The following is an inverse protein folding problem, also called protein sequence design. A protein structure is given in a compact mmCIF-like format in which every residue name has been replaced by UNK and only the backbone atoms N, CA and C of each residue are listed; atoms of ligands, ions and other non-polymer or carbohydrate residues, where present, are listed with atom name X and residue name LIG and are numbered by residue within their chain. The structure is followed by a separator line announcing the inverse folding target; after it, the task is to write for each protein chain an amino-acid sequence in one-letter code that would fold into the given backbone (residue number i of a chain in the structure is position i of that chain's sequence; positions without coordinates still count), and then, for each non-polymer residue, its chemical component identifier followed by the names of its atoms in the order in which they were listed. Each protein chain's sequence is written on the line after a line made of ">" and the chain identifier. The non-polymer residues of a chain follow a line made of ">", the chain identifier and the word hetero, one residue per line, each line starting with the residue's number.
data_IF_147508926491
#
_entry.id   IF_147508926491
#
_cell.length_a   1.000
_cell.length_b   1.000
_cell.length_c   1.000
_cell.angle_alpha   90.00
_cell.angle_beta   90.00
_cell.angle_gamma   90.00
#
_symmetry.space_group_name_H-M   'P 1'
#
loop_
_entity.id
_entity.type
_entity.pdbx_description
1 polymer ?
#
# COMPACT_ATOMS: atom_id res chain seq x y z
N UNK A 1 1.74 -8.40 13.05
CA UNK A 1 2.21 -7.02 12.76
C UNK A 1 3.66 -6.44 13.51
N UNK A 2 4.39 -5.51 12.16
CA UNK A 2 5.82 -5.56 11.84
C UNK A 2 5.59 -4.52 11.07
N UNK A 3 7.10 -3.44 12.11
CA UNK A 3 7.31 -1.86 11.82
C UNK A 3 7.50 -2.00 10.22
N UNK A 4 7.27 -1.61 9.06
CA UNK A 4 8.23 -1.63 7.66
C UNK A 4 9.69 -0.45 8.27
N UNK A 5 10.94 -1.34 7.75
CA UNK A 5 12.12 -0.27 7.58
C UNK A 5 13.29 -0.86 6.98
N UNK A 6 13.27 0.05 5.72
CA UNK A 6 12.54 1.06 5.27
C UNK A 6 11.05 0.94 5.08
N UNK A 7 10.64 2.05 5.18
CA UNK A 7 9.26 1.86 4.77
C UNK A 7 8.76 2.14 2.87
N UNK A 8 7.64 1.11 2.88
CA UNK A 8 7.60 1.14 1.62
C UNK A 8 6.61 2.55 0.86
N UNK A 9 6.84 3.18 -0.45
CA UNK A 9 5.69 4.01 -1.02
C UNK A 9 4.87 3.00 -2.00
N UNK A 10 3.88 3.39 -1.46
CA UNK A 10 2.84 2.72 -2.76
C UNK A 10 1.59 3.36 -2.66
N UNK A 11 1.05 3.21 -4.49
CA UNK A 11 -0.16 3.25 -4.68
C UNK A 11 -1.35 2.94 -4.22
N UNK A 12 -2.09 3.59 -3.65
CA UNK A 12 -3.55 2.55 -3.18
C UNK A 12 -4.87 2.77 -4.14
N UNK A 13 -6.12 2.69 -4.23
CA UNK A 13 -7.32 2.76 -4.48
C UNK A 13 -7.70 4.89 -4.18
N UNK A 14 -7.00 4.99 -3.03
CA UNK A 14 -7.20 6.47 -2.80
C UNK A 14 -5.98 7.56 -2.98
N UNK A 15 -4.89 7.12 -3.71
CA UNK A 15 -3.97 7.54 -3.91
C UNK A 15 -2.55 6.81 -3.47
N UNK A 16 -1.20 7.90 -3.42
CA UNK A 16 -0.08 7.30 -3.17
C UNK A 16 -0.18 7.37 -1.71
N UNK A 17 1.03 6.88 -1.11
CA UNK A 17 1.09 7.24 0.41
C UNK A 17 2.62 6.01 0.93
N UNK A 18 3.33 6.42 2.30
CA UNK A 18 3.93 5.56 2.81
C UNK A 18 3.44 4.75 3.16
N UNK A 19 3.75 3.62 2.95
CA UNK A 19 3.40 1.96 4.02
C UNK A 19 4.50 1.91 5.22
N UNK A 20 4.03 2.13 6.39
CA UNK A 20 5.13 1.83 7.61
C UNK A 20 4.59 0.87 8.21
N UNK A 21 3.92 0.22 8.74
CA UNK A 21 3.08 -0.87 9.31
C UNK A 21 2.46 -1.46 8.30
N UNK A 22 3.35 -3.37 8.63
CA UNK A 22 2.16 -4.49 8.11
C UNK A 22 1.85 -5.51 8.81
N UNK A 23 0.27 -5.45 9.05
CA UNK A 23 -0.19 -6.42 9.94
C UNK A 23 -0.70 -7.76 9.60
N UNK A 24 -0.04 -8.63 9.76
CA UNK A 24 -0.69 -10.26 9.56
C UNK A 24 -1.48 -10.00 10.83
N UNK A 25 -2.56 -11.10 10.19
CA UNK A 25 -3.83 -11.70 11.22
C UNK A 25 -2.90 -13.18 10.41
N UNK A 26 -2.62 -14.24 10.38
CA UNK A 26 -2.20 -15.51 9.70
C UNK A 26 -2.89 -16.50 8.70
N UNK A 27 -2.79 -17.21 8.41
CA UNK A 27 -3.36 -18.22 6.95
C UNK A 27 -4.09 -17.78 6.31
N UNK A 28 -5.44 -17.57 7.00
CA UNK A 28 -6.79 -16.72 6.23
C UNK A 28 -6.80 -15.64 5.95
N UNK A 29 -6.09 -14.77 5.90
CA UNK A 29 -6.39 -13.31 5.85
C UNK A 29 -4.78 -12.84 5.12
N UNK A 30 -5.25 -11.76 4.24
CA UNK A 30 -4.37 -11.01 3.48
C UNK A 30 -3.45 -9.96 4.13
N UNK A 31 -2.01 -9.88 4.04
CA UNK A 31 -1.61 -8.81 4.76
C UNK A 31 -2.15 -7.37 4.65
N UNK A 32 -2.34 -6.90 5.54
CA UNK A 32 -3.13 -5.32 5.97
C UNK A 32 -1.61 -4.35 5.65
N UNK A 33 -1.72 -3.46 5.03
CA UNK A 33 -0.57 -2.17 5.35
C UNK A 33 -1.37 -0.70 6.03
N UNK A 34 -1.23 -0.42 6.58
CA UNK A 34 -1.11 1.05 7.33
C UNK A 34 -0.42 1.70 6.65
N UNK A 35 -1.03 2.97 5.83
CA UNK A 35 -0.18 3.71 4.68
C UNK A 35 -1.06 5.10 4.82
N UNK A 36 0.04 6.13 5.08
CA UNK A 36 -0.54 7.09 5.11
C UNK A 36 0.00 8.10 3.93
N UNK A 37 -0.89 8.37 3.80
CA UNK A 37 -1.35 8.90 2.02
C UNK A 37 -0.76 10.49 2.11
N UNK A 38 -0.92 10.83 0.74
CA UNK A 38 -0.22 12.20 0.64
C UNK A 38 -1.53 13.20 0.47
N UNK A 39 -2.64 12.51 0.85
CA UNK A 39 -3.55 13.63 1.41
C UNK A 39 -3.90 13.80 3.08
N UNK A 40 -2.86 13.23 3.62
CA UNK A 40 -3.00 13.12 5.27
C UNK A 40 -3.96 12.09 5.62
N UNK A 41 -4.71 11.25 5.15
CA UNK A 41 -5.35 10.35 5.63
C UNK A 41 -4.28 9.06 5.94
N UNK A 42 -4.63 8.56 6.95
CA UNK A 42 -3.91 7.65 7.31
C UNK A 42 -4.99 6.13 7.23
N UNK A 43 -4.77 5.55 6.47
CA UNK A 43 -5.89 3.95 6.17
C UNK A 43 -5.14 2.89 5.82
N UNK A 44 -5.91 1.85 6.01
CA UNK A 44 -5.57 0.67 6.23
C UNK A 44 -6.10 -0.09 4.43
N UNK A 45 -5.40 -0.68 4.32
CA UNK A 45 -5.46 -1.11 2.76
C UNK A 45 -5.31 -2.22 2.72
N UNK A 46 -5.42 -3.52 2.43
CA UNK A 46 -5.59 -5.26 1.89
C UNK A 46 -4.66 -4.77 0.75
N UNK A 47 -3.92 -5.88 0.86
CA UNK A 47 -2.34 -6.27 -0.23
C UNK A 47 -2.64 -5.88 -1.31
N UNK A 48 -3.95 -6.52 -1.75
CA UNK A 48 -4.63 -6.62 -2.87
C UNK A 48 -4.37 -5.00 -3.79
N UNK A 49 -5.11 -4.17 -3.13
CA UNK A 49 -5.37 -2.82 -3.57
C UNK A 49 -3.59 -2.51 -3.47
N UNK A 50 -2.63 -2.53 -3.00
CA UNK A 50 -1.44 -1.99 -3.11
C UNK A 50 -0.82 -2.45 -4.36
N UNK A 51 -0.20 -1.44 -4.92
CA UNK A 51 0.95 -1.37 -6.17
C UNK A 51 2.30 -0.38 -5.46
N UNK A 52 3.09 -0.91 -6.16
CA UNK A 52 4.76 -0.46 -5.94
C UNK A 52 4.27 1.08 -6.83
N UNK A 53 5.15 2.39 -5.97
CA UNK A 53 4.90 3.54 -6.92
C UNK A 53 6.50 3.24 -8.08
N UNK A 54 6.53 4.23 -9.39
CA UNK A 54 7.22 4.67 -10.22
C UNK A 54 8.74 4.70 -9.17
N UNK A 55 10.05 4.12 -10.09
CA UNK A 55 11.17 4.09 -9.52
C UNK A 55 11.98 4.54 -11.06
N UNK A 56 12.12 6.28 -11.31
CA UNK A 56 13.35 6.46 -11.69
C UNK A 56 14.29 5.98 -12.46
N UNK A 57 14.94 5.80 -11.19
CA UNK A 57 16.20 5.30 -11.27
C UNK A 57 16.49 4.02 -11.91
N UNK A 58 15.64 3.22 -11.33
CA UNK A 58 15.47 1.54 -12.20
C UNK A 58 14.83 1.66 -13.59
N UNK A 59 14.49 2.73 -13.94
CA UNK A 59 12.85 2.47 -15.49
C UNK A 59 11.50 1.98 -15.15
N UNK A 60 11.51 2.10 -13.48
CA UNK A 60 10.27 1.76 -13.17
C UNK A 60 9.02 2.87 -13.68
N UNK A 61 8.21 2.63 -14.74
CA UNK A 61 6.90 3.63 -14.52
C UNK A 61 5.88 3.45 -13.32
N UNK A 62 5.42 4.44 -13.04
CA UNK A 62 4.24 4.45 -12.26
C UNK A 62 2.82 3.40 -12.62
N UNK A 63 2.41 2.15 -11.56
CA UNK A 63 1.09 1.83 -11.88
C UNK A 63 0.02 2.53 -12.13
N UNK A 64 -1.17 1.82 -12.74
CA UNK A 64 -2.29 2.18 -12.76
C UNK A 64 -3.18 2.56 -11.32
N UNK A 65 -3.93 3.31 -10.81
CA UNK A 65 -4.40 3.43 -9.69
C UNK A 65 -5.06 1.76 -9.56
N UNK A 66 -5.18 1.26 -8.48
CA UNK A 66 -5.78 -0.44 -8.12
C UNK A 66 -7.23 0.43 -8.03
N UNK A 67 -7.93 -0.52 -8.57
CA UNK A 67 -9.27 -1.19 -7.97
C UNK A 67 -9.79 -1.93 -6.69
N UNK A 68 -9.98 -1.00 -5.76
CA UNK A 68 -10.46 -1.63 -4.84
C UNK A 68 -10.88 -3.28 -4.66
N UNK A 69 -10.29 -4.50 -4.41
CA UNK A 69 -10.76 -5.83 -4.25
C UNK A 69 -11.86 -5.97 -3.83
N UNK A 70 -12.13 -5.48 -2.43
CA UNK A 70 -13.59 -5.54 -2.07
C UNK A 70 -14.97 -4.10 -2.87
N UNK A 71 -15.71 -4.82 -3.42
CA UNK A 71 -16.60 -3.98 -3.57
C UNK A 71 -17.52 -3.37 -2.38
N UNK A 72 -17.47 -2.96 -1.68
CA UNK A 72 -18.15 -2.22 -0.58
C UNK A 72 -19.84 -1.18 -1.64
#
# INVERSE_FOLDING_TARGET
>A
MIQLNPELWMMTPKGEGLAFIVTDYGMDHNKIFTVMLNSGEILDFDLRDCRRCENPSFGVQAPSVPNPYYNI
#
